data_IF_819762169626
#
_entry.id   IF_819762169626
#
_cell.length_a   1.000
_cell.length_b   1.000
_cell.length_c   1.000
_cell.angle_alpha   90.00
_cell.angle_beta   90.00
_cell.angle_gamma   90.00
#
_symmetry.space_group_name_H-M   'P 1'
#
loop_
_entity.id
_entity.type
_entity.pdbx_description
1 polymer ?
#
# COMPACT_ATOMS: atom_id res chain seq x y z
N UNK A 1 -3.58 17.97 2.67
CA UNK A 1 -2.33 19.01 1.83
C UNK A 1 -2.95 18.86 0.56
N UNK A 2 -1.96 19.73 -0.74
CA UNK A 2 -2.52 19.99 -1.89
C UNK A 2 -1.28 19.50 -2.80
N UNK A 3 -1.39 19.14 -3.47
CA UNK A 3 0.20 18.53 -4.39
C UNK A 3 -0.08 18.59 -5.52
N UNK A 4 0.66 19.43 -6.79
CA UNK A 4 0.35 19.34 -8.20
C UNK A 4 0.94 17.78 -8.90
N UNK A 5 0.90 17.67 -10.25
CA UNK A 5 1.11 15.73 -10.45
C UNK A 5 2.95 15.91 -10.50
N UNK A 6 3.57 16.53 -10.55
CA UNK A 6 4.72 16.12 -10.00
C UNK A 6 5.57 15.83 -9.04
N UNK A 7 4.99 16.41 -7.68
CA UNK A 7 4.94 16.30 -6.85
C UNK A 7 4.48 14.67 -6.62
N UNK A 8 2.94 14.30 -6.99
CA UNK A 8 2.82 13.18 -7.28
C UNK A 8 3.63 12.06 -7.45
N UNK A 9 3.99 12.18 -8.73
CA UNK A 9 5.15 11.31 -9.48
C UNK A 9 6.59 11.06 -8.62
N UNK A 10 7.00 11.99 -7.72
CA UNK A 10 7.91 11.94 -6.72
C UNK A 10 7.13 11.17 -5.43
N UNK A 11 6.10 11.14 -4.73
CA UNK A 11 5.74 10.24 -4.06
C UNK A 11 5.70 9.09 -4.33
N UNK A 12 4.98 8.47 -5.91
CA UNK A 12 4.95 7.15 -5.83
C UNK A 12 6.22 6.82 -6.69
N UNK A 13 7.83 7.76 -7.10
CA UNK A 13 8.66 7.31 -6.91
C UNK A 13 9.65 6.59 -5.73
N UNK A 14 9.51 7.74 -4.79
CA UNK A 14 9.64 7.24 -3.39
C UNK A 14 9.12 6.30 -2.61
N UNK A 15 8.09 6.19 -2.75
CA UNK A 15 7.54 4.68 -2.21
C UNK A 15 7.89 3.31 -2.98
N UNK A 16 8.09 3.55 -4.40
CA UNK A 16 8.67 2.29 -5.04
C UNK A 16 10.47 2.32 -4.98
N UNK A 17 11.25 3.20 -4.72
CA UNK A 17 12.29 3.09 -4.39
C UNK A 17 12.55 2.54 -2.87
N UNK A 18 11.69 2.41 -2.14
CA UNK A 18 11.33 1.79 -0.33
C UNK A 18 11.14 0.10 -0.95
N UNK A 19 10.67 -0.16 -1.57
CA UNK A 19 10.56 -2.16 -1.62
C UNK A 19 11.93 -2.71 -2.16
N UNK A 20 11.84 -3.79 -1.36
CA UNK A 20 13.39 -4.59 -1.62
C UNK A 20 12.81 -6.00 -1.45
N UNK A 21 13.80 -6.82 -1.48
CA UNK A 21 13.93 -8.52 -1.47
C UNK A 21 12.77 -8.83 -2.32
N UNK A 22 12.20 -9.84 -1.57
CA UNK A 22 10.98 -10.95 -2.61
C UNK A 22 9.61 -9.90 -2.48
N UNK A 23 9.79 -9.23 -3.80
CA UNK A 23 8.47 -8.14 -4.16
C UNK A 23 7.58 -8.69 -4.75
N UNK A 24 5.69 -8.49 -4.18
CA UNK A 24 5.02 -8.32 -4.97
C UNK A 24 4.35 -7.42 -5.50
N UNK A 25 3.88 -7.27 -6.86
CA UNK A 25 3.24 -6.10 -7.38
C UNK A 25 1.66 -6.54 -7.58
N UNK A 26 0.96 -5.89 -6.85
CA UNK A 26 -0.57 -5.84 -6.50
C UNK A 26 -1.11 -5.44 -8.19
N UNK A 27 -0.44 -5.10 -9.20
CA UNK A 27 -1.00 -4.73 -11.04
C UNK A 27 0.09 -4.74 -11.14
N UNK A 28 0.03 -5.15 -12.60
CA UNK A 28 1.20 -4.80 -13.79
C UNK A 28 2.50 -4.36 -13.65
N UNK A 29 3.70 -4.88 -13.96
CA UNK A 29 5.02 -4.29 -13.95
C UNK A 29 4.93 -3.18 -14.82
N UNK A 30 4.35 -3.08 -15.98
CA UNK A 30 4.20 -2.85 -17.16
C UNK A 30 3.34 -1.53 -16.85
N UNK A 31 2.57 -1.14 -16.06
CA UNK A 31 2.58 0.31 -15.30
C UNK A 31 3.02 0.58 -14.02
N UNK A 32 4.54 0.62 -14.15
CA UNK A 32 5.47 0.86 -12.94
C UNK A 32 5.70 2.29 -13.99
N UNK A 33 5.69 3.35 -13.15
CA UNK A 33 6.45 4.63 -13.91
C UNK A 33 7.46 4.92 -13.45
N UNK A 34 8.18 3.87 -13.04
CA UNK A 34 9.79 4.06 -12.89
C UNK A 34 10.55 2.60 -12.72
N UNK A 35 11.96 2.79 -12.66
CA UNK A 35 12.39 1.27 -12.21
C UNK A 35 12.26 1.30 -11.10
N UNK A 36 12.17 -0.58 -11.16
CA UNK A 36 12.56 -1.22 -9.78
C UNK A 36 13.85 -0.83 -9.31
N UNK A 37 13.45 -1.01 -8.16
CA UNK A 37 15.04 -0.66 -7.30
C UNK A 37 15.82 -1.87 -7.06
N UNK A 38 17.36 -1.30 -7.20
CA UNK A 38 18.05 -2.65 -7.12
C UNK A 38 17.97 -3.56 -6.07
N UNK A 39 17.77 -3.15 -4.52
CA UNK A 39 17.34 -4.00 -3.71
C UNK A 39 16.19 -4.89 -3.93
N UNK A 40 15.91 -4.81 -4.92
CA UNK A 40 14.76 -5.86 -5.27
C UNK A 40 15.39 -7.43 -5.86
N UNK A 41 14.97 -8.18 -5.34
CA UNK A 41 16.28 -9.22 -5.66
C UNK A 41 14.93 -10.37 -6.64
N UNK A 42 13.45 -10.58 -6.64
CA UNK A 42 12.82 -11.12 -7.33
C UNK A 42 11.76 -9.95 -7.37
N UNK A 43 10.41 -10.42 -8.30
CA UNK A 43 9.51 -9.52 -8.78
C UNK A 43 8.48 -10.22 -9.13
N UNK A 44 7.09 -10.69 -8.25
CA UNK A 44 5.96 -11.39 -8.95
C UNK A 44 4.34 -10.24 -9.18
N UNK A 45 3.85 -10.48 -9.99
CA UNK A 45 2.70 -9.95 -10.27
C UNK A 45 1.58 -10.84 -9.64
N UNK A 46 0.87 -10.12 -9.04
CA UNK A 46 -0.78 -10.65 -8.31
C UNK A 46 -1.57 -10.67 -9.72
N UNK A 47 -2.84 -12.34 -9.69
CA UNK A 47 -2.88 -12.88 -8.93
C UNK A 47 -2.14 -13.90 -9.16
N UNK A 48 -0.57 -14.49 -9.89
CA UNK A 48 -0.10 -15.47 -10.66
C UNK A 48 1.09 -15.69 -9.36
N UNK A 49 0.75 -15.82 -8.29
CA UNK A 49 1.93 -16.19 -7.26
C UNK A 49 2.07 -17.73 -6.86
N UNK A 50 3.41 -18.14 -6.79
CA UNK A 50 3.40 -19.48 -6.75
C UNK A 50 3.31 -19.95 -5.30
N UNK A 51 2.90 -21.10 -5.13
CA UNK A 51 2.18 -21.82 -3.92
C UNK A 51 3.99 -21.61 -3.28
N UNK A 52 3.32 -21.41 -1.85
CA UNK A 52 4.25 -21.13 -0.71
C UNK A 52 5.32 -19.93 -0.77
N UNK A 53 5.28 -18.87 -1.56
CA UNK A 53 5.98 -17.90 -1.61
C UNK A 53 5.69 -16.77 -0.54
N UNK A 54 6.74 -16.46 -0.19
CA UNK A 54 7.43 -15.49 0.98
C UNK A 54 7.21 -13.57 0.54
N UNK A 55 6.76 -13.12 0.36
CA UNK A 55 7.62 -11.69 0.31
C UNK A 55 7.63 -10.95 0.99
N UNK A 56 9.13 -9.93 0.86
CA UNK A 56 9.49 -9.14 1.98
C UNK A 56 8.77 -7.66 1.89
N UNK A 57 8.01 -7.47 0.34
CA UNK A 57 7.57 -6.07 -0.02
C UNK A 57 6.16 -6.19 -0.51
N UNK A 58 5.14 -5.88 -0.53
CA UNK A 58 3.89 -5.60 -1.14
C UNK A 58 3.69 -4.06 -1.92
N UNK A 59 3.67 -3.88 -3.31
CA UNK A 59 3.78 -2.93 -3.44
C UNK A 59 1.97 -2.71 -4.38
N UNK A 60 1.34 -1.64 -3.78
CA UNK A 60 -0.08 -1.43 -4.39
C UNK A 60 -0.13 0.32 -4.92
N UNK A 61 -0.32 0.73 -6.22
CA UNK A 61 -0.97 1.80 -6.62
C UNK A 61 -2.13 2.16 -7.39
N UNK A 62 -2.75 2.19 -6.57
CA UNK A 62 -4.36 2.75 -7.35
C UNK A 62 -5.34 1.09 -7.52
N UNK A 63 -4.86 0.11 -6.99
CA UNK A 63 -5.23 -0.97 -6.64
C UNK A 63 -6.20 -1.71 -5.61
N UNK A 64 -5.82 -1.51 -4.63
CA UNK A 64 -6.19 -1.96 -3.46
C UNK A 64 -8.00 -0.43 -3.20
N UNK A 65 -7.62 0.29 -3.24
CA UNK A 65 -9.20 0.76 -3.38
C UNK A 65 -10.09 0.55 -4.10
N UNK A 66 -9.93 -0.38 -5.15
CA UNK A 66 -10.93 -0.35 -6.31
C UNK A 66 -11.11 -1.80 -5.99
N UNK A 67 -10.65 -2.42 -5.11
CA UNK A 67 -10.94 -3.95 -4.75
C UNK A 67 -12.08 -4.02 -4.42
N UNK A 68 -13.19 -4.83 -4.72
CA UNK A 68 -14.48 -5.02 -4.18
C UNK A 68 -14.57 -5.94 -2.90
N UNK A 69 -13.40 -7.03 -2.70
CA UNK A 69 -13.38 -7.32 -1.51
C UNK A 69 -12.20 -7.55 -0.61
N UNK A 70 -11.33 -6.31 -0.65
CA UNK A 70 -10.40 -6.15 0.14
C UNK A 70 -10.19 -6.67 1.29
N UNK A 71 -11.18 -6.88 2.40
CA UNK A 71 -10.65 -7.87 3.44
C UNK A 71 -10.28 -9.15 3.03
N UNK A 72 -11.02 -9.71 2.37
CA UNK A 72 -10.87 -11.36 1.71
C UNK A 72 -9.08 -11.33 0.82
N UNK A 73 -9.12 -10.47 0.30
CA UNK A 73 -7.32 -10.17 -0.22
C UNK A 73 -6.96 -9.88 0.51
N UNK A 74 -7.16 -8.88 1.70
CA UNK A 74 -5.54 -8.88 2.61
C UNK A 74 -5.31 -10.10 3.58
N UNK A 75 -6.84 -10.48 3.57
CA UNK A 75 -6.26 -12.47 4.41
C UNK A 75 -5.66 -13.21 3.62
N UNK A 76 -5.74 -12.92 2.29
CA UNK A 76 -4.87 -13.92 0.84
C UNK A 76 -3.87 -13.57 1.58
N UNK A 77 -3.20 -12.18 0.97
CA UNK A 77 -2.02 -11.57 1.35
C UNK A 77 -1.14 -11.37 2.65
N UNK A 78 -1.47 -11.86 3.91
CA UNK A 78 -0.87 -12.35 4.61
C UNK A 78 -0.20 -13.78 4.53
N UNK A 79 -1.07 -14.61 3.47
CA UNK A 79 -0.61 -15.99 3.57
C UNK A 79 0.88 -16.23 2.80
N UNK A 80 1.11 -14.88 2.08
CA UNK A 80 2.70 -14.84 1.72
C UNK A 80 3.54 -13.96 2.31
N UNK A 81 2.94 -13.60 3.36
CA UNK A 81 3.94 -12.46 4.34
C UNK A 81 4.79 -13.39 5.46
N UNK A 82 6.03 -12.38 5.61
CA UNK A 82 6.75 -12.80 7.07
C UNK A 82 6.11 -11.73 7.80
N UNK A 83 7.18 -11.73 8.87
CA UNK A 83 6.71 -10.74 9.88
C UNK A 83 7.66 -9.28 9.95
N UNK A 84 8.40 -9.59 9.34
CA UNK A 84 9.04 -8.42 8.78
C UNK A 84 8.59 -7.40 7.47
N UNK A 85 7.83 -8.68 6.45
CA UNK A 85 7.32 -7.83 5.79
C UNK A 85 6.53 -6.54 5.65
N UNK A 86 6.46 -5.27 4.58
CA UNK A 86 5.64 -4.01 4.37
C UNK A 86 5.03 -4.48 3.27
N UNK A 87 3.78 -3.71 3.13
CA UNK A 87 2.74 -3.24 2.37
C UNK A 87 3.30 -1.91 2.04
N UNK A 88 3.46 -1.16 0.68
CA UNK A 88 3.36 -0.19 0.35
C UNK A 88 2.49 0.55 -0.56
N UNK A 89 1.80 1.46 -0.45
CA UNK A 89 0.56 1.66 -1.07
C UNK A 89 0.75 3.02 -1.14
N UNK A 90 -0.74 3.50 -2.69
CA UNK A 90 -0.52 4.82 -2.55
C UNK A 90 -1.99 4.87 -3.71
N UNK A 91 -3.55 5.08 -2.49
CA UNK A 91 -4.62 4.75 -3.00
C UNK A 91 -5.12 5.75 -2.98
N UNK A 92 -6.82 6.30 -3.85
CA UNK A 92 -7.36 7.00 -4.05
C UNK A 92 -8.14 6.62 -2.73
N UNK A 93 -8.95 7.76 -2.05
CA UNK A 93 -9.66 7.94 -1.11
C UNK A 93 -10.63 9.31 -1.33
N UNK A 94 -11.74 9.10 -0.46
CA UNK A 94 -12.59 10.27 -0.43
C UNK A 94 -12.71 11.18 0.51
N UNK A 95 -11.37 10.40 1.73
CA UNK A 95 -11.11 11.10 3.09
C UNK A 95 -9.93 11.38 3.28
N UNK A 96 -9.77 12.88 2.02
CA UNK A 96 -7.87 13.25 2.27
C UNK A 96 -7.38 14.29 3.44
N UNK A 97 -8.55 14.35 4.19
CA UNK A 97 -8.22 15.24 5.75
C UNK A 97 -8.09 14.07 7.10
N UNK A 98 -7.35 14.46 7.46
CA UNK A 98 -6.95 12.98 8.85
C UNK A 98 -7.70 13.61 10.44
N UNK A 99 -9.19 13.69 10.39
CA UNK A 99 -9.65 14.25 11.00
C UNK A 99 -10.25 12.79 12.02
N UNK A 100 -10.50 13.03 13.15
CA UNK A 100 -11.01 12.01 14.28
C UNK A 100 -12.10 11.73 13.34
N UNK A 101 -11.58 9.74 13.07
CA UNK A 101 -12.50 9.10 12.43
C UNK A 101 -12.50 8.31 10.83
N UNK A 102 -11.19 9.25 10.05
CA UNK A 102 -10.99 9.93 8.33
C UNK A 102 -10.28 8.41 8.14
N UNK A 103 -9.68 7.26 9.37
CA UNK A 103 -9.09 5.95 9.33
C UNK A 103 -10.33 4.98 8.84
N UNK A 104 -11.42 5.10 9.95
CA UNK A 104 -12.55 4.57 9.89
C UNK A 104 -13.38 4.47 8.00
N UNK A 105 -13.02 5.48 6.77
CA UNK A 105 -13.78 6.06 6.22
C UNK A 105 -12.91 5.67 4.83
N UNK A 106 -11.63 5.20 5.04
CA UNK A 106 -10.69 4.81 3.93
C UNK A 106 -9.88 3.55 4.09
N UNK A 107 -8.53 3.03 3.21
CA UNK A 107 -8.23 1.73 3.07
C UNK A 107 -7.56 1.55 4.63
N UNK A 108 -6.87 2.66 5.39
CA UNK A 108 -6.28 2.50 6.64
C UNK A 108 -7.30 2.30 7.68
N UNK A 109 -8.07 2.23 7.24
CA UNK A 109 -9.54 1.34 8.42
C UNK A 109 -9.79 -0.02 7.89
N UNK A 110 -9.93 -0.57 6.68
CA UNK A 110 -9.80 -1.82 6.36
C UNK A 110 -8.32 -2.31 6.77
N UNK A 111 -7.32 -1.88 6.36
CA UNK A 111 -6.24 -2.18 7.23
C UNK A 111 -6.48 -2.54 8.56
N UNK A 112 -6.40 -1.69 9.85
CA UNK A 112 -6.97 -1.95 10.87
C UNK A 112 -7.72 -2.90 11.44
N UNK A 113 -8.73 -2.75 10.69
CA UNK A 113 -9.67 -3.81 11.09
C UNK A 113 -9.16 -5.68 10.45
N UNK A 114 -8.47 -5.42 9.80
CA UNK A 114 -8.25 -7.00 9.33
C UNK A 114 -6.77 -7.55 9.72
N UNK A 115 -6.45 -6.86 10.75
CA UNK A 115 -5.05 -6.75 11.53
C UNK A 115 -3.81 -6.11 11.03
N UNK A 116 -3.86 -5.34 10.24
CA UNK A 116 -3.04 -4.36 9.47
C UNK A 116 -2.45 -3.57 10.15
N UNK A 117 -1.71 -3.24 10.63
CA UNK A 117 -1.21 -1.86 11.56
C UNK A 117 -0.27 -0.94 10.37
N UNK A 118 -1.03 0.50 9.99
CA UNK A 118 0.15 1.34 9.28
C UNK A 118 0.82 2.13 9.92
N UNK A 119 1.87 1.92 9.64
CA UNK A 119 3.21 2.63 10.45
C UNK A 119 3.72 3.65 9.48
N UNK A 120 3.21 3.97 8.42
CA UNK A 120 3.37 5.36 7.88
C UNK A 120 2.03 5.61 7.26
N UNK A 121 1.40 7.10 7.03
CA UNK A 121 0.85 6.92 6.37
C UNK A 121 0.68 9.20 6.33
N UNK A 122 0.35 9.16 4.91
CA UNK A 122 -0.12 10.73 4.26
C UNK A 122 -1.14 10.46 3.61
N UNK A 123 -1.69 11.59 3.78
CA UNK A 123 -2.99 12.27 2.98
C UNK A 123 -2.55 13.48 2.08
N UNK A 124 -2.93 13.65 0.72
CA UNK A 124 -3.22 14.57 -0.08
C UNK A 124 -4.26 14.54 -1.22
N UNK A 125 -4.49 15.77 -1.70
CA UNK A 125 -5.29 15.80 -2.88
C UNK A 125 -4.60 16.39 -4.17
N UNK A 126 -4.71 15.91 -5.06
CA UNK A 126 -4.02 16.24 -6.62
C UNK A 126 -4.49 17.35 -7.11
N UNK A 127 -4.21 18.69 -6.86
CA UNK A 127 -4.97 20.06 -7.21
C UNK A 127 -5.78 20.84 -6.13
N UNK A 128 -5.84 22.20 -6.36
CA UNK A 128 -6.76 23.17 -5.29
C UNK A 128 -7.99 22.71 -5.28
N UNK A 129 -8.71 22.32 -6.54
CA UNK A 129 -10.46 22.11 -6.62
C UNK A 129 -11.08 21.03 -5.67
N UNK A 130 -12.20 21.42 -5.62
CA UNK A 130 -12.97 21.05 -4.45
C UNK A 130 -12.97 19.27 -4.99
N UNK A 131 -13.39 19.13 -6.34
CA UNK A 131 -13.44 17.77 -7.51
C UNK A 131 -11.85 16.83 -7.44
N UNK A 132 -11.12 17.26 -7.12
CA UNK A 132 -9.74 17.34 -7.07
C UNK A 132 -9.62 15.59 -6.33
N UNK A 133 -9.10 14.92 -7.23
CA UNK A 133 -8.94 13.44 -6.51
C UNK A 133 -7.85 13.52 -5.40
N UNK A 134 -8.60 12.51 -4.13
CA UNK A 134 -7.69 12.65 -3.30
C UNK A 134 -6.72 11.17 -2.66
N UNK A 135 -5.95 11.33 -2.30
CA UNK A 135 -5.01 10.19 -2.14
C UNK A 135 -4.59 10.03 -1.03
N UNK A 136 -4.27 8.43 -0.43
CA UNK A 136 -3.91 7.94 0.85
C UNK A 136 -2.57 7.02 0.34
N UNK A 137 -1.35 7.43 0.74
CA UNK A 137 -0.04 6.87 0.86
C UNK A 137 0.26 6.47 1.81
N UNK A 138 1.37 5.17 2.09
CA UNK A 138 1.61 5.05 3.40
C UNK A 138 2.70 3.37 3.00
N UNK A 139 3.13 3.08 4.30
CA UNK A 139 3.18 1.83 4.62
C UNK A 139 2.52 1.12 5.59
N UNK A 140 2.09 -0.26 5.36
CA UNK A 140 1.85 -0.48 6.57
C UNK A 140 2.27 -2.14 6.72
N UNK A 141 2.40 -2.82 7.93
CA UNK A 141 2.94 -4.14 8.18
C UNK A 141 1.84 -5.07 8.59
N UNK A 142 1.57 -6.09 8.73
CA UNK A 142 0.81 -7.36 9.68
C UNK A 142 0.88 -6.61 11.53
N UNK A 143 0.31 -6.76 12.27
CA UNK A 143 -0.34 -6.36 13.32
C UNK A 143 0.83 -7.86 14.12
N UNK A 144 1.64 -7.55 15.07
CA UNK A 144 2.58 -8.04 15.91
C UNK A 144 1.21 -9.24 17.00
N UNK A 145 1.50 -10.17 17.15
CA UNK A 145 0.24 -10.85 18.12
C UNK A 145 0.58 -9.99 19.46
N UNK A 146 0.13 -10.17 20.66
CA UNK A 146 0.46 -9.44 21.67
C UNK A 146 1.84 -10.56 22.50
N UNK A 147 1.35 -11.63 22.62
CA UNK A 147 2.50 -12.40 23.06
C UNK A 147 4.11 -12.36 22.29
N UNK A 148 3.96 -11.39 20.93
CA UNK A 148 5.52 -11.36 20.62
C UNK A 148 6.20 -9.65 21.23
N UNK A 149 5.26 -9.26 22.11
CA UNK A 149 5.81 -7.96 22.68
C UNK A 149 6.46 -8.13 24.20
N UNK A 150 6.62 -9.45 24.85
CA UNK A 150 7.36 -9.66 25.92
C UNK A 150 8.86 -10.15 25.52
#
# INVERSE_FOLDING_TARGET
MYIKKIEYQKVVEDLISDIYGNSLLLFPKENLPTQIPPAVTQLIEWPNVPNNSKFDSILSIGNLASEPDLPQLLLELKQHLTNDSKLYFCERTKVPNGYNGSAKYDISGTFWANEWSVIRCERFRLGKSKKSPSYVTGIARMKRSRDQNL
#
